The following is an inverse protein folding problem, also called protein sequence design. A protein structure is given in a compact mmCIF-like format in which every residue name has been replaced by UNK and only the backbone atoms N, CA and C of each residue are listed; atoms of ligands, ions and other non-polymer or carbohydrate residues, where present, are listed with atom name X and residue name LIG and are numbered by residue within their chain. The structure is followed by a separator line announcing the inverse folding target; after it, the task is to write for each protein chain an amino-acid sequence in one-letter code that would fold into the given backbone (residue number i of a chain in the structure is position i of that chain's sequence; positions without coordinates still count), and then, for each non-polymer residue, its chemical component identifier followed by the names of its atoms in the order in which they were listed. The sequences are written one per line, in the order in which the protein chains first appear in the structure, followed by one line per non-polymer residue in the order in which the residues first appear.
data_IF_830338578278
#
_entry.id   IF_830338578278
#
_cell.length_a   1.000
_cell.length_b   1.000
_cell.length_c   1.000
_cell.angle_alpha   90.00
_cell.angle_beta   90.00
_cell.angle_gamma   90.00
#
_symmetry.space_group_name_H-M   'P 1'
#
loop_
_entity.id
_entity.type
_entity.pdbx_description
1 polymer ?
#
# COMPACT_ATOMS: atom_id res chain seq x y z
N UNK A 1 -21.03 -2.03 -6.12
CA UNK A 1 -19.47 -1.08 -6.81
C UNK A 1 -19.84 -0.28 -7.71
N UNK A 2 -20.44 -0.63 -8.77
CA UNK A 2 -20.86 0.87 -9.29
C UNK A 2 -21.85 1.81 -8.56
N UNK A 3 -22.75 2.02 -7.65
CA UNK A 3 -23.36 2.67 -6.86
C UNK A 3 -22.18 3.79 -5.91
N UNK A 4 -21.42 2.77 -5.69
CA UNK A 4 -20.64 3.76 -4.78
C UNK A 4 -19.98 4.45 -5.76
N UNK A 5 -19.21 3.90 -6.82
CA UNK A 5 -18.88 5.07 -7.76
C UNK A 5 -19.57 6.18 -7.95
N UNK A 6 -20.95 5.94 -8.62
CA UNK A 6 -21.82 6.93 -9.12
C UNK A 6 -21.83 7.94 -7.50
N UNK A 7 -22.28 7.44 -6.20
CA UNK A 7 -21.82 8.14 -4.90
C UNK A 7 -20.91 9.09 -4.64
N UNK A 8 -19.51 8.73 -4.96
CA UNK A 8 -18.69 9.12 -4.81
C UNK A 8 -18.00 10.22 -5.93
N UNK A 9 -18.53 10.11 -7.06
CA UNK A 9 -19.25 11.32 -8.12
C UNK A 9 -20.21 12.37 -7.32
N UNK A 10 -21.01 12.07 -7.11
CA UNK A 10 -21.88 12.93 -6.32
C UNK A 10 -21.35 14.10 -4.77
N UNK A 11 -20.17 13.44 -4.32
CA UNK A 11 -19.65 13.69 -3.22
C UNK A 11 -18.79 14.60 -3.40
N UNK A 12 -17.96 14.29 -4.70
CA UNK A 12 -16.58 14.74 -5.34
C UNK A 12 -15.46 14.26 -4.90
N UNK A 13 -15.42 12.64 -4.24
CA UNK A 13 -14.53 11.99 -3.73
C UNK A 13 -14.24 11.34 -4.80
N UNK A 14 -12.50 11.20 -4.93
CA UNK A 14 -11.62 11.00 -5.61
C UNK A 14 -10.54 9.73 -5.49
N UNK A 15 -10.65 9.50 -3.99
CA UNK A 15 -9.60 8.89 -4.04
C UNK A 15 -10.34 7.23 -3.35
N UNK A 16 -9.66 5.79 -4.05
CA UNK A 16 -10.51 4.51 -3.74
C UNK A 16 -8.78 4.14 -2.59
N UNK A 17 -9.22 3.28 -2.30
CA UNK A 17 -8.59 2.27 -0.84
C UNK A 17 -8.97 0.78 -1.76
N UNK A 18 -8.03 0.24 -2.16
CA UNK A 18 -7.94 -1.20 -2.87
C UNK A 18 -6.80 -2.34 -2.74
N UNK A 19 -6.43 -2.80 -1.85
CA UNK A 19 -5.30 -3.97 -1.75
C UNK A 19 -5.19 -4.48 -3.15
N UNK A 20 -4.11 -4.15 -3.37
CA UNK A 20 -3.43 -5.32 -4.70
C UNK A 20 -3.47 -6.67 -4.27
N UNK A 21 -2.72 -6.74 -3.18
CA UNK A 21 -2.29 -8.20 -2.86
C UNK A 21 -3.50 -9.09 -2.46
N UNK A 22 -4.82 -8.92 -2.42
CA UNK A 22 -6.41 -9.22 -2.05
C UNK A 22 -6.75 -9.51 -3.80
N UNK A 23 -6.37 -8.86 -4.61
CA UNK A 23 -7.15 -8.78 -5.95
C UNK A 23 -5.99 -9.58 -7.41
N UNK A 24 -5.17 -9.58 -7.07
CA UNK A 24 -3.92 -10.28 -7.76
C UNK A 24 -3.84 -12.02 -7.79
N UNK A 25 -3.84 -12.27 -9.31
CA UNK A 25 -3.77 -13.86 -9.07
C UNK A 25 -2.35 -14.45 -9.37
N UNK A 26 -1.61 -15.42 -8.84
CA UNK A 26 -0.63 -15.23 -9.58
C UNK A 26 -0.25 -16.61 -9.58
N UNK A 27 0.89 -17.39 -10.27
CA UNK A 27 1.44 -18.23 -10.54
C UNK A 27 2.72 -18.21 -10.10
N UNK A 28 3.45 -19.26 -9.18
CA UNK A 28 4.90 -19.07 -8.56
C UNK A 28 5.70 -20.59 -9.38
N UNK A 29 6.66 -20.98 -9.92
CA UNK A 29 7.58 -21.38 -10.64
C UNK A 29 8.70 -21.52 -10.40
N UNK A 30 9.96 -22.24 -9.66
CA UNK A 30 11.04 -22.36 -9.31
C UNK A 30 11.31 -20.88 -8.66
N UNK A 31 10.45 -20.47 -8.03
CA UNK A 31 10.69 -18.97 -6.92
C UNK A 31 10.64 -17.89 -8.09
N UNK A 32 10.28 -17.84 -9.28
CA UNK A 32 9.21 -16.96 -10.23
C UNK A 32 7.91 -16.46 -10.13
N UNK A 33 7.49 -15.47 -10.04
CA UNK A 33 6.12 -15.03 -10.08
C UNK A 33 5.73 -14.63 -11.18
N UNK A 34 4.82 -15.03 -11.61
CA UNK A 34 3.88 -14.41 -12.80
C UNK A 34 2.64 -14.21 -12.24
N UNK A 35 2.08 -12.41 -12.77
CA UNK A 35 1.24 -11.73 -11.87
C UNK A 35 0.11 -11.47 -12.97
N UNK A 36 -1.52 -11.30 -12.33
CA UNK A 36 -1.81 -11.26 -13.29
C UNK A 36 -3.48 -10.51 -12.50
N UNK A 37 -3.32 -9.10 -13.47
CA UNK A 37 -4.17 -8.23 -12.40
C UNK A 37 -5.23 -7.57 -12.65
N UNK A 38 -6.08 -8.55 -13.73
CA UNK A 38 -7.45 -8.42 -14.71
C UNK A 38 -8.69 -8.39 -13.07
N UNK A 39 -8.49 -9.12 -12.55
CA UNK A 39 -9.47 -8.99 -10.66
C UNK A 39 -9.11 -7.54 -10.48
N UNK A 40 -7.69 -7.30 -10.45
CA UNK A 40 -7.79 -5.76 -10.02
C UNK A 40 -8.29 -4.37 -10.85
N UNK A 41 -7.75 -4.93 -12.23
CA UNK A 41 -8.25 -3.87 -12.62
C UNK A 41 -9.83 -4.16 -13.03
N UNK A 42 -10.30 -4.76 -13.27
CA UNK A 42 -12.04 -4.89 -13.01
C UNK A 42 -12.80 -4.23 -12.01
N UNK A 43 -11.70 -4.09 -10.63
CA UNK A 43 -12.55 -3.04 -9.98
C UNK A 43 -12.53 -2.00 -10.12
N UNK A 44 -10.66 -1.63 -10.66
CA UNK A 44 -10.24 -0.10 -10.63
C UNK A 44 -10.99 0.30 -11.60
N UNK A 45 -11.15 -0.04 -13.10
CA UNK A 45 -11.88 0.17 -14.09
C UNK A 45 -13.73 1.17 -14.02
N UNK A 46 -14.23 0.38 -12.98
CA UNK A 46 -15.52 0.85 -12.45
C UNK A 46 -15.35 2.81 -12.10
N UNK A 47 -14.37 2.65 -11.32
CA UNK A 47 -13.79 3.97 -10.65
C UNK A 47 -13.39 5.06 -12.03
N UNK A 48 -12.54 4.26 -12.44
CA UNK A 48 -12.10 4.66 -13.66
C UNK A 48 -12.74 6.02 -14.68
N UNK A 49 -13.70 4.78 -14.79
CA UNK A 49 -15.11 5.12 -16.24
C UNK A 49 -15.85 5.53 -15.14
N UNK A 50 -16.09 5.79 -14.28
CA UNK A 50 -17.01 6.85 -13.68
C UNK A 50 -16.58 8.35 -13.35
N UNK A 51 -15.17 8.61 -13.45
CA UNK A 51 -13.72 9.82 -13.62
C UNK A 51 -14.15 9.96 -12.16
N UNK A 52 -14.05 9.15 -11.03
CA UNK A 52 -13.70 8.93 -9.72
C UNK A 52 -12.87 8.89 -9.77
N UNK A 53 -11.22 8.24 -10.00
CA UNK A 53 -10.08 7.73 -9.71
C UNK A 53 -8.92 9.05 -10.24
N UNK A 54 -8.91 9.49 -9.07
CA UNK A 54 -7.55 10.05 -9.62
C UNK A 54 -6.24 9.86 -8.46
N UNK A 55 -7.00 9.17 -7.31
CA UNK A 55 -5.95 8.29 -6.05
C UNK A 55 -5.90 7.05 -6.08
N UNK A 56 -5.24 5.95 -6.23
CA UNK A 56 -5.45 4.80 -5.78
C UNK A 56 -4.30 4.72 -4.64
N UNK A 57 -5.38 4.29 -3.27
CA UNK A 57 -4.33 3.84 -2.34
C UNK A 57 -4.08 2.22 -2.09
N UNK A 58 -3.06 1.80 -1.97
CA UNK A 58 -3.05 0.23 -1.78
C UNK A 58 -3.12 0.50 -0.59
N UNK A 59 -3.79 -0.75 -0.03
CA UNK A 59 -4.07 -1.72 1.05
C UNK A 59 -2.68 -1.93 1.47
N UNK A 60 -2.76 -2.09 3.54
CA UNK A 60 -1.32 -2.67 3.81
C UNK A 60 -0.62 -3.67 3.41
N UNK A 61 0.32 -4.05 2.95
CA UNK A 61 1.05 -4.99 2.66
C UNK A 61 1.74 -5.64 3.75
N UNK A 62 1.86 -4.98 5.33
CA UNK A 62 2.09 -5.57 5.83
C UNK A 62 1.33 -5.35 7.42
N UNK A 63 1.19 -6.47 8.90
CA UNK A 63 0.55 -6.22 9.53
C UNK A 63 1.49 -6.45 11.42
N UNK A 64 0.68 -6.18 12.32
CA UNK A 64 1.19 -6.69 13.08
C UNK A 64 0.75 -8.36 13.63
N UNK A 65 2.51 -8.83 14.08
CA UNK A 65 2.43 -9.93 14.08
C UNK A 65 1.48 -10.52 15.36
N UNK A 66 0.67 -9.74 16.20
CA UNK A 66 0.55 -9.88 17.43
C UNK A 66 -0.29 -8.60 18.08
N UNK A 67 -0.15 -8.34 19.73
CA UNK A 67 -0.74 -6.67 19.96
C UNK A 67 0.22 -5.65 19.22
N UNK A 68 -0.76 -4.81 19.60
CA UNK A 68 -0.08 -3.50 19.34
C UNK A 68 0.88 -3.00 19.49
N UNK A 69 1.77 -3.21 20.43
CA UNK A 69 3.15 -2.86 20.79
C UNK A 69 3.88 -3.95 19.56
N UNK A 70 3.57 -5.24 18.88
CA UNK A 70 4.34 -6.35 17.95
C UNK A 70 5.00 -5.61 16.88
N UNK A 71 6.13 -6.32 16.31
CA UNK A 71 6.80 -5.81 15.07
C UNK A 71 5.82 -6.03 13.59
N UNK A 72 5.74 -5.35 12.39
CA UNK A 72 5.06 -5.27 11.53
C UNK A 72 6.07 -7.00 10.85
N UNK A 73 5.45 -7.95 10.25
CA UNK A 73 5.40 -8.27 8.97
C UNK A 73 5.08 -8.23 7.83
N UNK A 74 5.41 -8.22 6.66
CA UNK A 74 5.07 -8.10 5.26
C UNK A 74 3.98 -9.62 4.98
N UNK A 75 3.01 -9.30 4.43
CA UNK A 75 2.13 -10.51 4.24
C UNK A 75 2.43 -11.01 2.05
N UNK A 76 3.00 -12.37 2.40
CA UNK A 76 2.93 -12.95 1.24
C UNK A 76 1.68 -14.04 0.83
N UNK A 77 1.21 -13.73 -0.54
CA UNK A 77 0.19 -14.45 -0.73
C UNK A 77 0.54 -16.03 -0.84
N UNK A 78 -0.41 -16.78 -0.21
CA UNK A 78 0.34 -18.36 -1.12
C UNK A 78 -1.52 -18.89 -1.12
N UNK A 79 -1.04 -19.75 -2.23
CA UNK A 79 -2.22 -20.94 -2.39
C UNK A 79 -2.04 -22.54 -1.11
N UNK A 80 -3.57 -22.14 -0.76
CA UNK A 80 -3.61 -23.76 0.23
C UNK A 80 -4.99 -24.46 -0.19
N UNK A 81 -4.98 -25.45 -0.41
CA UNK A 81 -6.34 -26.45 -0.88
C UNK A 81 -7.22 -25.36 -2.12
N UNK A 82 -6.18 -24.68 -2.87
CA UNK A 82 -6.97 -23.79 -4.27
C UNK A 82 -7.52 -22.37 -3.56
N UNK A 83 -7.05 -21.62 -1.96
CA UNK A 83 -7.65 -21.04 -1.91
C UNK A 83 -6.31 -19.87 -1.47
N UNK A 84 -6.61 -18.84 -2.09
CA UNK A 84 -5.10 -17.51 -1.84
C UNK A 84 -5.40 -17.02 -0.34
N UNK A 85 -4.51 -17.53 0.44
CA UNK A 85 -4.15 -16.62 2.00
C UNK A 85 -3.21 -15.59 1.71
N UNK A 86 -2.99 -14.76 2.69
CA UNK A 86 -1.90 -14.08 2.98
C UNK A 86 -0.96 -14.39 4.58
N UNK A 87 -0.05 -14.81 4.05
CA UNK A 87 0.94 -14.72 5.47
C UNK A 87 1.77 -14.35 5.40
N UNK A 88 1.89 -13.58 6.95
CA UNK A 88 3.22 -13.50 7.30
C UNK A 88 4.51 -13.87 7.29
N UNK A 89 5.50 -12.85 6.93
CA UNK A 89 7.08 -13.30 7.14
C UNK A 89 7.86 -12.45 7.77
N UNK A 90 8.72 -12.56 8.45
CA UNK A 90 9.87 -11.53 8.61
C UNK A 90 10.25 -11.19 7.29
N UNK A 91 10.56 -9.70 7.66
CA UNK A 91 10.36 -9.06 5.87
C UNK A 91 12.10 -9.32 5.71
N UNK A 92 12.76 -10.19 6.35
CA UNK A 92 14.02 -10.22 5.66
C UNK A 92 14.19 -12.20 5.31
N UNK A 93 13.17 -12.30 5.19
CA UNK A 93 12.97 -14.32 5.23
C UNK A 93 13.07 -14.19 3.39
N UNK A 94 13.43 -14.84 3.07
CA UNK A 94 13.51 -15.51 1.84
C UNK A 94 12.02 -15.38 0.74
N UNK A 95 11.20 -15.89 1.42
CA UNK A 95 9.73 -15.49 1.24
C UNK A 95 9.35 -14.38 0.46
N UNK A 96 9.58 -13.34 1.77
CA UNK A 96 9.01 -11.82 1.53
C UNK A 96 10.00 -10.74 0.75
N UNK A 97 11.35 -11.28 0.49
CA UNK A 97 12.08 -11.20 -0.28
C UNK A 97 12.09 -11.00 -1.57
N UNK A 98 12.00 -12.59 -2.13
CA UNK A 98 11.91 -13.20 -3.04
C UNK A 98 9.86 -12.36 -3.97
N UNK A 99 9.05 -12.61 -2.96
CA UNK A 99 7.87 -11.88 -3.41
C UNK A 99 8.07 -10.72 -4.03
N UNK A 100 8.06 -9.66 -2.94
CA UNK A 100 8.60 -8.40 -3.01
C UNK A 100 9.09 -7.52 -4.06
N UNK A 101 10.22 -8.49 -4.34
CA UNK A 101 10.73 -7.94 -5.29
C UNK A 101 10.73 -7.96 -6.70
N UNK A 102 10.19 -8.52 -7.00
CA UNK A 102 9.48 -9.21 -8.34
C UNK A 102 8.38 -8.43 -8.25
N UNK A 103 6.92 -8.02 -6.93
CA UNK A 103 5.60 -7.90 -7.22
C UNK A 103 5.74 -6.60 -6.86
N UNK A 104 6.62 -5.54 -6.09
CA UNK A 104 6.46 -4.10 -6.57
C UNK A 104 6.86 -3.41 -7.54
N UNK A 105 7.80 -4.11 -8.26
CA UNK A 105 7.78 -3.37 -9.65
C UNK A 105 7.20 -3.67 -10.89
N UNK A 106 6.75 -5.10 -10.69
CA UNK A 106 5.64 -5.60 -11.61
C UNK A 106 4.65 -4.76 -11.25
N UNK A 107 3.51 -4.28 -10.29
CA UNK A 107 2.65 -3.57 -9.83
C UNK A 107 3.17 -2.09 -10.82
N UNK A 108 4.41 -1.95 -10.17
CA UNK A 108 4.29 0.06 -10.93
C UNK A 108 4.39 -0.22 -12.27
N UNK A 109 4.76 -0.88 -12.59
CA UNK A 109 5.17 -1.12 -14.05
C UNK A 109 3.18 -1.18 -15.00
N UNK A 110 2.92 -2.10 -14.41
CA UNK A 110 1.25 -2.51 -14.35
C UNK A 110 0.30 -1.25 -14.90
N UNK A 111 0.81 -0.17 -12.94
CA UNK A 111 -0.64 0.63 -13.14
C UNK A 111 0.35 1.94 -14.07
N UNK A 112 1.35 2.53 -14.34
CA UNK A 112 1.84 3.21 -15.17
C UNK A 112 1.42 3.02 -16.30
N UNK A 113 1.52 1.79 -17.07
CA UNK A 113 0.96 1.46 -18.49
C UNK A 113 -0.84 1.86 -18.32
N UNK A 114 -1.06 0.86 -17.52
CA UNK A 114 -2.78 0.74 -17.34
C UNK A 114 -3.79 2.39 -17.02
N UNK A 115 -2.60 2.78 -15.99
CA UNK A 115 -3.30 4.00 -15.59
C UNK A 115 -2.91 4.92 -15.17
N UNK A 116 -1.80 5.91 -16.33
CA UNK A 116 -0.66 6.72 -16.21
C UNK A 116 -1.28 7.96 -15.44
N UNK A 117 -2.74 8.27 -15.45
CA UNK A 117 -3.16 9.63 -14.54
C UNK A 117 -3.25 9.09 -13.15
N UNK A 118 -3.45 8.09 -13.11
CA UNK A 118 -3.67 7.99 -11.50
C UNK A 118 -2.38 8.55 -10.42
N UNK A 119 -2.70 8.68 -9.33
CA UNK A 119 -1.40 8.82 -8.14
C UNK A 119 -1.98 7.46 -7.91
N UNK A 120 -0.72 6.72 -7.33
CA UNK A 120 -0.47 5.65 -6.83
C UNK A 120 0.00 5.79 -5.26
N UNK A 121 -0.71 5.34 -4.27
CA UNK A 121 0.77 5.18 -2.96
C UNK A 121 -0.02 4.38 -1.93
N UNK A 122 1.53 3.47 -1.72
CA UNK A 122 1.14 2.35 -1.29
C UNK A 122 1.00 2.60 0.18
N UNK A 123 0.36 2.04 1.38
CA UNK A 123 0.70 2.06 3.01
C UNK A 123 1.15 0.65 2.74
N UNK A 124 2.42 0.61 3.94
CA UNK A 124 3.16 0.08 4.58
C UNK A 124 2.47 -1.47 5.39
N UNK A 125 1.80 -0.75 6.70
CA UNK A 125 1.78 -0.87 8.03
C UNK A 125 0.45 0.01 8.21
N UNK A 126 -0.38 -0.62 9.60
CA UNK A 126 -1.42 0.71 9.71
C UNK A 126 -0.75 1.10 10.82
N UNK A 127 -1.09 2.59 11.35
CA UNK A 127 -0.28 3.48 12.32
C UNK A 127 0.92 3.04 13.57
N UNK A 128 2.01 3.02 12.52
CA UNK A 128 2.99 2.67 13.76
C UNK A 128 3.41 3.95 14.57
N UNK A 129 3.62 2.95 15.44
CA UNK A 129 4.61 3.41 16.98
C UNK A 129 5.63 3.42 17.36
N UNK A 130 6.36 4.12 18.60
CA UNK A 130 7.26 3.59 18.55
C UNK A 130 8.15 2.34 18.76
N UNK A 131 7.10 1.52 18.89
CA UNK A 131 7.60 0.12 19.43
C UNK A 131 7.71 -0.86 18.42
N UNK A 132 7.35 -0.36 17.24
CA UNK A 132 7.36 -1.28 16.13
C UNK A 132 7.62 -0.27 14.28
N UNK A 133 7.86 0.94 14.89
CA UNK A 133 8.78 1.63 13.76
C UNK A 133 9.69 1.26 13.18
N UNK A 134 10.83 0.38 13.59
CA UNK A 134 11.78 0.05 12.81
C UNK A 134 11.36 -1.02 11.89
N UNK A 135 10.37 -1.91 11.96
CA UNK A 135 9.95 -3.04 11.15
C UNK A 135 9.20 -1.95 10.27
N UNK A 136 8.64 -1.56 10.26
CA UNK A 136 8.15 -0.46 9.69
C UNK A 136 8.61 0.35 8.55
N UNK A 137 9.82 0.84 9.32
CA UNK A 137 11.22 1.49 8.16
C UNK A 137 11.54 0.44 7.31
N UNK A 138 12.07 -0.63 8.12
CA UNK A 138 12.89 -1.91 7.05
C UNK A 138 11.81 -2.26 6.05
N UNK A 139 10.57 -2.52 5.93
CA UNK A 139 9.58 -2.62 5.03
C UNK A 139 9.29 -1.75 4.11
N UNK A 140 9.22 -0.44 4.23
CA UNK A 140 9.43 0.52 3.43
C UNK A 140 10.46 0.99 3.04
N UNK A 141 11.81 0.97 3.45
CA UNK A 141 12.87 1.04 2.17
C UNK A 141 13.31 0.09 1.83
N UNK A 142 12.63 -1.35 2.14
CA UNK A 142 12.66 -1.94 1.53
C UNK A 142 11.65 -1.94 -0.19
N UNK A 143 10.32 -1.51 -0.03
CA UNK A 143 9.93 -1.36 -1.22
C UNK A 143 10.49 -0.07 -1.83
N UNK A 144 10.92 0.73 -1.82
CA UNK A 144 11.58 1.85 -1.99
C UNK A 144 12.78 1.87 -3.00
N UNK A 145 13.49 0.45 -2.41
CA UNK A 145 14.60 -0.22 -3.34
C UNK A 145 13.98 -0.68 -4.22
N UNK A 146 13.08 -1.49 -4.46
CA UNK A 146 12.33 -2.12 -5.67
C UNK A 146 12.09 -1.43 -6.41
N UNK A 147 10.94 0.17 -5.64
CA UNK A 147 10.34 1.19 -6.57
C UNK A 147 10.63 2.53 -6.29
N UNK A 148 11.65 3.18 -6.51
CA UNK A 148 12.03 4.50 -5.76
C UNK A 148 11.25 5.43 -5.99
N UNK A 149 9.91 4.99 -7.23
CA UNK A 149 9.48 6.54 -7.49
C UNK A 149 7.69 6.36 -6.76
N UNK A 150 7.48 4.93 -6.02
CA UNK A 150 6.64 5.00 -5.40
C UNK A 150 6.31 5.62 -4.29
N UNK A 151 4.67 6.04 -4.09
CA UNK A 151 4.74 7.16 -2.85
C UNK A 151 4.45 6.44 -1.45
N UNK A 152 4.50 6.12 -0.48
CA UNK A 152 4.21 6.10 0.51
C UNK A 152 3.28 6.86 1.07
N UNK A 153 2.23 6.19 1.91
CA UNK A 153 1.51 6.84 2.43
C UNK A 153 0.79 6.50 4.04
N UNK A 154 0.65 7.16 5.00
CA UNK A 154 0.88 6.73 6.45
C UNK A 154 -0.12 6.97 7.15
N UNK A 155 -1.44 6.94 7.77
CA UNK A 155 -1.80 7.43 9.05
C UNK A 155 -0.76 7.52 10.06
N UNK A 156 -0.52 8.39 10.78
CA UNK A 156 0.61 7.90 12.16
C UNK A 156 0.26 9.63 12.33
N UNK A 157 0.87 9.32 13.88
CA UNK A 157 0.94 10.44 15.28
C UNK A 157 2.76 10.56 14.92
N UNK A 158 3.40 10.03 14.97
CA UNK A 158 4.82 10.01 15.14
C UNK A 158 5.11 10.86 13.81
N UNK A 159 6.25 11.87 14.34
CA UNK A 159 7.36 12.62 13.56
C UNK A 159 8.42 11.60 12.51
N UNK A 160 8.65 10.50 13.01
CA UNK A 160 9.85 9.90 12.88
C UNK A 160 10.23 9.14 11.46
N UNK A 161 8.88 9.21 10.68
CA UNK A 161 8.98 8.64 9.69
C UNK A 161 9.65 9.86 8.45
N UNK A 162 9.71 11.13 8.81
CA UNK A 162 9.95 12.28 7.96
C UNK A 162 10.32 11.58 6.51
N UNK A 163 11.55 10.89 6.54
CA UNK A 163 12.44 10.51 5.44
C UNK A 163 11.84 9.02 4.61
N UNK A 164 10.56 8.81 5.01
CA UNK A 164 10.43 7.53 4.61
C UNK A 164 8.47 8.06 4.24
N UNK A 165 7.86 8.39 4.67
CA UNK A 165 6.41 8.91 4.05
C UNK A 165 6.69 9.97 2.68
N UNK A 166 6.21 10.05 1.58
CA UNK A 166 5.78 10.67 0.64
C UNK A 166 4.12 11.66 1.24
N UNK A 167 3.46 11.11 1.58
CA UNK A 167 2.00 11.24 2.45
C UNK A 167 1.71 11.52 3.48
N UNK A 168 1.39 12.29 4.08
CA UNK A 168 1.07 12.14 5.57
C UNK A 168 -0.91 12.12 6.23
N UNK A 169 -1.26 11.47 6.66
CA UNK A 169 -2.35 11.50 6.78
C UNK A 169 -2.65 11.73 8.56
N UNK A 170 -2.65 12.97 8.87
CA UNK A 170 -2.50 13.34 10.05
C UNK A 170 -4.07 13.04 10.91
N UNK A 171 -3.69 12.41 11.81
CA UNK A 171 -5.04 12.18 12.45
C UNK A 171 -5.58 14.06 13.37
N UNK A 172 -7.15 14.12 13.14
CA UNK A 172 -7.46 15.31 13.53
C UNK A 172 -6.74 16.18 15.00
N UNK A 173 -7.60 14.74 16.11
CA UNK A 173 -7.52 15.34 17.31
C UNK A 173 -5.79 15.49 17.59
N UNK A 174 -4.82 15.40 16.70
CA UNK A 174 -3.05 15.39 17.25
C UNK A 174 -2.37 16.63 15.71
N UNK A 175 -3.77 17.04 15.47
CA UNK A 175 -2.84 18.14 14.23
C UNK A 175 -2.47 19.30 14.78
N UNK A 176 -3.21 19.98 16.12
CA UNK A 176 -2.68 20.73 16.49
C UNK A 176 -1.18 21.20 17.07
N UNK A 177 -0.80 19.41 17.72
CA UNK A 177 0.28 19.49 18.40
C UNK A 177 1.43 19.55 17.01
N UNK A 178 1.45 19.40 15.84
CA UNK A 178 1.95 18.50 15.43
C UNK A 178 2.13 19.81 13.98
N UNK A 179 1.16 20.51 14.09
CA UNK A 179 0.55 22.19 12.93
C UNK A 179 2.28 22.48 12.38
N UNK A 180 3.16 23.01 13.13
CA UNK A 180 4.37 23.57 12.73
C UNK A 180 5.01 22.33 11.64
N UNK A 181 4.90 21.06 11.80
CA UNK A 181 5.66 19.84 11.11
C UNK A 181 4.76 19.67 9.76
N UNK A 182 3.59 19.41 9.88
CA UNK A 182 3.07 19.48 8.74
C UNK A 182 2.48 20.43 7.95
N UNK A 183 2.91 21.57 8.17
CA UNK A 183 2.51 23.03 7.29
C UNK A 183 4.44 23.14 6.30
N UNK A 184 5.19 22.57 7.39
CA UNK A 184 6.32 22.48 6.45
C UNK A 184 6.41 20.98 5.28
N UNK A 185 5.97 20.20 5.76
CA UNK A 185 5.46 19.33 4.85
C UNK A 185 4.73 20.08 3.46
N UNK A 186 4.34 20.33 3.53
CA UNK A 186 3.23 20.69 2.49
C UNK A 186 3.54 21.92 1.59
N UNK A 187 4.76 22.02 2.34
CA UNK A 187 6.08 23.03 1.21
C UNK A 187 6.62 22.22 0.24
N UNK A 188 6.99 20.89 0.80
CA UNK A 188 7.88 19.94 -0.07
C UNK A 188 6.82 19.27 -0.74
#
# INVERSE_FOLDING_TARGET
VQELADKMKECYSNVILLSPLEHIEFEEKDGTYTFDYSRFDKMIDIFHRAGVLKMLEGGHIAGRSGDWSSQFAPYVPRYENGKKKLVQYPMESEQAVNFYRQFIPSLAAHLKEAYPKVLYAQHIADEPTSDNIKSYVAIARFVKQQCPDIKIIEACHTHDLENILDIWVPQLNFYKEGYDFYRERQKQ
#
